data_IF_415335660814
#
_entry.id   IF_415335660814
#
_cell.length_a   1.000
_cell.length_b   1.000
_cell.length_c   1.000
_cell.angle_alpha   90.00
_cell.angle_beta   90.00
_cell.angle_gamma   90.00
#
_symmetry.space_group_name_H-M   'P 1'
#
loop_
_entity.id
_entity.type
_entity.pdbx_description
1 polymer ?
#
# COMPACT_ATOMS: atom_id res chain seq x y z
N UNK A 1 -28.08 14.70 0.88
CA UNK A 1 -26.58 15.12 1.64
C UNK A 1 -25.45 14.31 0.09
N UNK A 2 -24.99 15.35 -0.64
CA UNK A 2 -24.55 14.64 -1.79
C UNK A 2 -23.96 13.53 -2.55
N UNK A 3 -24.57 12.81 -3.13
CA UNK A 3 -24.35 11.56 -3.38
C UNK A 3 -23.47 11.42 -4.73
N UNK A 4 -23.03 12.72 -5.53
CA UNK A 4 -22.40 12.80 -6.63
C UNK A 4 -20.81 12.73 -6.64
N UNK A 5 -20.20 11.38 -5.99
CA UNK A 5 -19.09 10.93 -5.52
C UNK A 5 -18.57 9.92 -5.97
N UNK A 6 -17.51 9.11 -6.60
CA UNK A 6 -17.37 8.29 -6.37
C UNK A 6 -17.63 7.11 -5.35
N UNK A 7 -17.66 5.80 -5.24
CA UNK A 7 -17.59 5.29 -4.02
C UNK A 7 -16.16 5.04 -2.79
N UNK A 8 -16.27 5.60 -1.65
CA UNK A 8 -14.98 5.57 -0.83
C UNK A 8 -14.68 4.50 -0.48
N UNK A 9 -13.79 3.64 -0.79
CA UNK A 9 -12.78 2.25 -0.36
C UNK A 9 -11.67 2.60 0.84
N UNK A 10 -11.59 2.00 1.83
CA UNK A 10 -10.48 2.19 3.03
C UNK A 10 -10.18 0.76 2.89
N UNK A 11 -8.64 0.22 2.64
CA UNK A 11 -7.93 -0.86 2.80
C UNK A 11 -6.86 -0.82 3.83
N UNK A 12 -7.56 -1.26 4.66
CA UNK A 12 -6.53 -1.56 6.06
C UNK A 12 -5.58 -2.61 6.02
N UNK A 13 -3.79 -1.90 5.55
CA UNK A 13 -2.44 -2.50 5.64
C UNK A 13 -2.16 -2.30 4.55
N UNK A 14 -0.70 -2.29 4.04
CA UNK A 14 -0.07 -2.10 3.03
C UNK A 14 1.14 -3.23 2.65
N UNK A 15 0.34 -4.26 3.22
CA UNK A 15 1.61 -5.55 2.92
C UNK A 15 0.77 -6.03 1.28
N UNK A 16 1.34 -7.22 0.93
CA UNK A 16 0.70 -7.97 0.10
C UNK A 16 -0.28 -7.52 -0.59
N UNK A 17 -1.70 -7.76 0.63
CA UNK A 17 -2.72 -8.48 0.05
C UNK A 17 -3.67 -6.84 -0.44
N UNK A 18 -2.98 -6.07 0.71
CA UNK A 18 -3.76 -4.59 0.85
C UNK A 18 -3.49 -3.63 -0.22
N UNK A 19 -1.99 -3.96 -0.79
CA UNK A 19 -1.13 -3.27 -2.51
C UNK A 19 -1.91 -3.79 -3.00
N UNK A 20 -2.41 -5.08 -3.57
CA UNK A 20 -2.78 -5.52 -4.74
C UNK A 20 -3.70 -5.47 -4.49
N UNK A 21 -4.77 -5.13 -3.03
CA UNK A 21 -6.25 -4.69 -3.42
C UNK A 21 -6.48 -3.38 -3.92
N UNK A 22 -5.43 -2.66 -3.75
CA UNK A 22 -5.72 -1.40 -4.20
C UNK A 22 -5.59 -1.06 -5.39
N UNK A 23 -4.37 -1.81 -5.60
CA UNK A 23 -3.88 -1.64 -7.21
C UNK A 23 -5.28 -2.36 -8.32
N UNK A 24 -5.90 -3.18 -7.85
CA UNK A 24 -7.32 -4.33 -8.95
C UNK A 24 -8.07 -2.62 -8.40
N UNK A 25 -8.53 -1.87 -7.09
CA UNK A 25 -9.92 -1.00 -7.25
C UNK A 25 -9.30 0.27 -8.06
N UNK A 26 -7.77 0.37 -8.06
CA UNK A 26 -7.16 1.68 -9.22
C UNK A 26 -8.20 1.29 -10.67
N UNK A 27 -8.63 0.30 -11.11
CA UNK A 27 -9.19 -0.08 -11.96
C UNK A 27 -10.41 0.63 -12.42
N UNK A 28 -11.25 0.83 -11.03
CA UNK A 28 -12.52 0.89 -10.65
C UNK A 28 -12.66 2.37 -10.85
N UNK A 29 -13.91 3.20 -10.59
CA UNK A 29 -14.35 4.34 -10.66
C UNK A 29 -14.93 4.58 -9.24
N UNK A 30 -13.73 4.28 -8.06
CA UNK A 30 -13.58 4.39 -6.34
C UNK A 30 -12.48 5.24 -6.24
N UNK A 31 -12.88 5.81 -5.11
CA UNK A 31 -11.72 6.31 -4.95
C UNK A 31 -11.05 5.58 -3.14
N UNK A 32 -9.83 5.11 -3.45
CA UNK A 32 -9.14 4.03 -2.29
C UNK A 32 -7.96 4.87 -1.20
N UNK A 33 -8.37 4.35 -0.22
CA UNK A 33 -7.59 5.24 0.75
C UNK A 33 -6.68 3.85 1.80
N UNK A 34 -5.51 3.33 1.74
CA UNK A 34 -4.71 2.38 2.25
C UNK A 34 -3.98 3.10 3.30
N UNK A 35 -4.68 2.43 4.31
CA UNK A 35 -3.80 2.95 6.24
C UNK A 35 -3.17 1.96 6.39
N UNK A 36 -2.03 2.13 6.65
CA UNK A 36 -1.31 1.20 7.40
C UNK A 36 -0.30 2.15 8.61
N UNK A 37 0.02 1.58 9.69
CA UNK A 37 1.04 1.90 10.89
C UNK A 37 2.37 2.80 10.05
N UNK A 38 3.33 1.53 8.99
CA UNK A 38 4.27 1.28 8.37
C UNK A 38 3.83 2.53 6.92
N UNK A 39 4.64 3.46 6.56
CA UNK A 39 5.01 4.02 5.18
C UNK A 39 5.40 3.00 4.16
N UNK A 40 6.20 1.94 4.56
CA UNK A 40 6.50 1.08 3.69
C UNK A 40 5.92 -0.35 3.54
N UNK A 41 6.28 -1.14 2.60
CA UNK A 41 5.83 -2.13 2.55
C UNK A 41 7.22 -3.14 2.37
N UNK A 42 7.04 -4.39 3.42
CA UNK A 42 8.28 -5.06 3.42
C UNK A 42 7.79 -6.53 2.96
N UNK A 43 8.94 -6.67 1.98
CA UNK A 43 9.30 -8.07 1.36
C UNK A 43 9.44 -9.41 2.50
N UNK A 44 8.25 -9.70 2.71
CA UNK A 44 8.66 -10.74 4.19
C UNK A 44 9.55 -11.97 3.62
N UNK A 45 9.48 -12.40 2.47
CA UNK A 45 10.05 -13.80 2.07
C UNK A 45 11.57 -13.39 2.42
N UNK A 46 11.85 -12.07 2.12
CA UNK A 46 13.26 -12.08 2.15
C UNK A 46 13.89 -11.66 3.29
N UNK A 47 12.44 -11.24 4.55
CA UNK A 47 13.05 -11.21 5.91
C UNK A 47 14.04 -11.38 6.67
N UNK A 48 14.49 -12.90 6.45
CA UNK A 48 15.15 -14.11 7.05
C UNK A 48 16.31 -13.74 6.96
N UNK A 49 16.74 -13.06 5.59
CA UNK A 49 18.20 -12.78 4.92
C UNK A 49 18.26 -11.23 5.75
N UNK A 50 17.63 -10.28 6.33
CA UNK A 50 17.89 -9.28 7.04
C UNK A 50 18.13 -9.79 8.54
N UNK A 51 17.37 -11.08 8.92
CA UNK A 51 18.09 -11.38 10.71
C UNK A 51 19.07 -12.03 10.25
N UNK A 52 19.24 -12.62 9.35
CA UNK A 52 21.13 -13.18 8.96
C UNK A 52 22.22 -12.19 8.94
N UNK A 53 22.11 -11.14 8.49
CA UNK A 53 22.69 -9.91 8.05
C UNK A 53 23.28 -9.82 7.00
N UNK A 54 22.49 -11.12 5.80
CA UNK A 54 22.77 -11.28 4.45
C UNK A 54 22.43 -10.00 3.53
N UNK A 55 21.09 -9.24 4.24
CA UNK A 55 20.72 -7.75 3.32
C UNK A 55 20.04 -6.66 4.62
N UNK A 56 20.37 -5.68 4.16
CA UNK A 56 20.31 -4.29 5.17
C UNK A 56 18.70 -4.27 4.94
N UNK A 57 17.50 -3.72 6.04
CA UNK A 57 16.61 -3.53 5.86
C UNK A 57 15.41 -2.74 4.79
N UNK A 58 16.12 -1.77 4.29
CA UNK A 58 16.17 -1.03 3.01
C UNK A 58 15.74 -1.57 1.83
N UNK A 59 16.58 -3.03 1.79
CA UNK A 59 16.64 -3.69 0.56
C UNK A 59 15.31 -4.45 0.21
N UNK A 60 14.65 -4.65 1.43
CA UNK A 60 13.35 -5.02 1.40
C UNK A 60 11.76 -4.17 2.31
N UNK A 61 12.34 -3.05 2.25
CA UNK A 61 11.07 -2.00 2.84
C UNK A 61 11.45 -1.09 1.56
N UNK A 62 9.73 -1.19 0.89
CA UNK A 62 9.62 -0.30 -0.24
C UNK A 62 8.36 0.88 0.07
N UNK A 63 8.87 2.25 -0.27
CA UNK A 63 8.05 3.12 -0.07
C UNK A 63 6.37 2.40 -0.59
N UNK A 64 5.54 2.86 0.50
CA UNK A 64 3.98 2.63 -0.10
C UNK A 64 4.04 3.77 -1.20
N UNK A 65 4.06 4.79 -0.65
CA UNK A 65 3.84 5.85 -1.80
C UNK A 65 4.46 5.93 -3.31
N UNK A 66 5.59 5.35 -3.44
CA UNK A 66 6.28 5.19 -4.80
C UNK A 66 5.48 4.04 -5.40
N UNK A 67 5.12 3.05 -4.48
CA UNK A 67 4.26 1.69 -5.08
C UNK A 67 2.83 2.11 -5.98
N UNK A 68 2.07 3.14 -5.16
CA UNK A 68 0.93 3.72 -5.24
C UNK A 68 1.23 4.68 -6.72
N UNK A 69 2.33 5.24 -6.77
CA UNK A 69 2.25 7.08 -7.12
C UNK A 69 1.39 7.07 -8.82
N UNK A 70 1.64 5.82 -9.47
CA UNK A 70 0.96 5.49 -10.65
C UNK A 70 -0.60 5.10 -10.50
N UNK A 71 -1.01 5.62 -9.40
CA UNK A 71 -2.54 5.65 -9.79
C UNK A 71 -3.29 6.52 -8.60
N UNK A 72 -3.86 7.70 -9.42
CA UNK A 72 -4.58 8.82 -9.12
C UNK A 72 -6.06 9.15 -8.10
N UNK A 73 -6.04 7.82 -8.35
CA UNK A 73 -7.54 7.42 -6.94
C UNK A 73 -7.32 6.72 -6.04
N UNK A 74 -5.71 6.51 -5.63
CA UNK A 74 -5.67 5.83 -4.17
C UNK A 74 -4.76 6.69 -3.75
N UNK A 75 -5.01 6.87 -2.38
CA UNK A 75 -4.28 7.73 -1.62
C UNK A 75 -3.60 6.81 -0.36
N UNK A 76 -2.46 7.25 0.51
CA UNK A 76 -1.90 6.67 1.84
C UNK A 76 -1.78 7.62 3.02
N UNK A 77 -2.46 7.39 3.83
CA UNK A 77 -2.13 7.82 5.30
C UNK A 77 -1.62 7.04 6.00
N UNK A 78 -0.71 7.62 6.69
CA UNK A 78 -0.13 6.99 7.97
C UNK A 78 -1.19 6.82 9.11
N UNK A 79 -1.29 6.09 9.97
CA UNK A 79 -2.19 5.99 11.16
C UNK A 79 -1.68 5.26 12.42
#
# INVERSE_FOLDING_TARGET
>A
MNRSGKPKVVVLGAGFGGLWAARSLAKHPVDCLVVDRNNYHTFLALLYQVAAAELEAEDIAYPVRSIISNFPNIDFALA
#
